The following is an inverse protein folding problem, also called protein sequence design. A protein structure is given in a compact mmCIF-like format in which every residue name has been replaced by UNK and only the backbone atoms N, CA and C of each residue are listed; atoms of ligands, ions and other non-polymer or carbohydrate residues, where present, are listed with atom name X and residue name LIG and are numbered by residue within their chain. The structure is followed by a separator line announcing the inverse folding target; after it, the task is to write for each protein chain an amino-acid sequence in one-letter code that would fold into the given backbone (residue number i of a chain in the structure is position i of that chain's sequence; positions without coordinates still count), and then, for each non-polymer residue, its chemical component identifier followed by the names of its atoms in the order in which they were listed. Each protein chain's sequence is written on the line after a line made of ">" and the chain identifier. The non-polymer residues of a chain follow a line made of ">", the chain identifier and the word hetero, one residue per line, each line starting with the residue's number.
data_IF_248115084145
#
_entry.id   IF_248115084145
#
_cell.length_a   1.000
_cell.length_b   1.000
_cell.length_c   1.000
_cell.angle_alpha   90.00
_cell.angle_beta   90.00
_cell.angle_gamma   90.00
#
_symmetry.space_group_name_H-M   'P 1'
#
loop_
_entity.id
_entity.type
_entity.pdbx_description
1 polymer ?
#
# COMPACT_ATOMS: atom_id res chain seq x y z
N UNK A 1 11.43 26.10 8.51
CA UNK A 1 13.00 26.00 8.45
C UNK A 1 13.49 24.48 7.79
N UNK A 2 12.59 23.36 8.79
CA UNK A 2 13.29 21.97 8.78
C UNK A 2 12.06 21.59 7.59
N UNK A 3 11.27 21.92 7.48
CA UNK A 3 9.81 21.64 6.48
C UNK A 3 11.01 21.81 5.07
N UNK A 4 11.16 23.20 4.65
CA UNK A 4 12.03 23.80 3.53
C UNK A 4 13.05 23.04 3.06
N UNK A 5 13.69 22.60 4.30
CA UNK A 5 14.70 21.71 3.52
C UNK A 5 14.38 20.61 3.57
N UNK A 6 13.30 19.66 3.96
CA UNK A 6 13.36 18.01 3.58
C UNK A 6 12.36 18.42 1.89
N UNK A 7 11.81 19.28 1.92
CA UNK A 7 11.10 19.86 0.22
C UNK A 7 12.00 20.08 -0.23
N UNK A 8 13.10 20.80 -0.07
CA UNK A 8 14.43 20.96 -0.90
C UNK A 8 15.07 19.64 -1.54
N UNK A 9 15.22 18.66 -0.41
CA UNK A 9 16.16 17.63 -0.66
C UNK A 9 15.16 16.76 -1.75
N UNK A 10 14.22 16.60 -1.28
CA UNK A 10 13.04 16.06 -1.93
C UNK A 10 12.87 16.27 -3.22
N UNK A 11 13.12 17.63 -3.56
CA UNK A 11 13.18 17.93 -4.93
C UNK A 11 14.63 17.79 -6.07
N UNK A 12 15.25 17.46 -5.33
CA UNK A 12 16.78 17.82 -5.35
C UNK A 12 16.96 16.72 -6.96
N UNK A 13 17.86 17.04 -7.94
CA UNK A 13 17.78 16.32 -9.05
C UNK A 13 17.97 14.74 -9.12
N UNK A 14 17.44 13.67 -9.67
CA UNK A 14 17.42 12.29 -9.40
C UNK A 14 17.95 11.48 -10.52
N UNK A 15 18.51 9.96 -10.33
CA UNK A 15 19.12 9.57 -11.30
C UNK A 15 18.52 8.07 -11.94
N UNK A 16 17.72 7.65 -10.82
CA UNK A 16 16.83 6.17 -10.72
C UNK A 16 16.38 6.29 -12.37
N UNK A 17 15.12 6.98 -12.82
CA UNK A 17 14.25 6.86 -13.50
C UNK A 17 13.11 6.72 -13.36
N UNK A 18 12.62 6.57 -12.31
CA UNK A 18 11.29 6.82 -11.62
C UNK A 18 10.20 8.36 -12.14
N UNK A 19 9.39 8.07 -12.23
CA UNK A 19 8.55 8.84 -12.34
C UNK A 19 7.36 9.43 -11.41
N UNK A 20 7.08 10.59 -11.31
CA UNK A 20 5.84 11.16 -10.19
C UNK A 20 4.91 11.94 -11.26
N UNK A 21 3.80 11.81 -11.32
CA UNK A 21 2.67 12.46 -11.93
C UNK A 21 1.38 12.54 -10.27
N UNK A 22 1.27 13.80 -10.40
CA UNK A 22 0.19 14.26 -9.46
C UNK A 22 -0.82 14.66 -10.42
N UNK A 23 -1.90 14.78 -9.36
CA UNK A 23 -3.00 15.17 -9.79
C UNK A 23 -3.82 16.30 -8.96
N UNK A 24 -3.67 17.33 -9.12
CA UNK A 24 -4.06 18.63 -8.16
C UNK A 24 -5.35 18.74 -8.45
N UNK A 25 -6.25 18.26 -9.14
CA UNK A 25 -7.63 18.60 -9.24
C UNK A 25 -8.43 17.19 -8.75
N UNK A 26 -7.87 15.86 -8.32
CA UNK A 26 -8.42 14.95 -7.23
C UNK A 26 -9.19 15.05 -6.03
N UNK A 27 -10.20 14.29 -6.58
CA UNK A 27 -11.04 14.63 -5.06
C UNK A 27 -10.85 13.50 -3.85
N UNK A 28 -9.95 13.86 -3.24
CA UNK A 28 -9.73 13.07 -1.96
C UNK A 28 -11.18 12.44 -1.77
N UNK A 29 -11.26 11.09 -1.44
CA UNK A 29 -12.23 10.01 -0.54
C UNK A 29 -12.45 10.86 0.84
N UNK A 30 -13.57 11.14 0.61
CA UNK A 30 -14.21 11.60 1.97
C UNK A 30 -14.02 11.10 3.47
N UNK A 31 -14.20 9.87 3.52
CA UNK A 31 -13.69 8.45 4.50
C UNK A 31 -12.01 8.70 4.84
N UNK A 32 -11.10 9.31 3.94
CA UNK A 32 -9.70 9.57 4.24
C UNK A 32 -9.28 11.12 4.79
N UNK A 33 -10.41 11.79 4.34
CA UNK A 33 -9.98 13.44 4.93
C UNK A 33 -10.94 13.24 6.37
N UNK A 34 -11.78 12.59 6.89
CA UNK A 34 -12.74 13.09 7.82
C UNK A 34 -12.15 12.87 9.13
N UNK A 35 -10.97 12.35 9.52
CA UNK A 35 -10.28 11.58 10.29
C UNK A 35 -8.79 12.00 9.85
N UNK A 36 -7.85 12.42 11.50
CA UNK A 36 -6.42 12.46 11.14
C UNK A 36 -6.45 10.45 11.93
N UNK A 37 -6.28 9.84 10.24
CA UNK A 37 -5.95 8.11 10.31
C UNK A 37 -4.63 8.22 11.03
N UNK A 38 -4.48 7.16 12.06
CA UNK A 38 -3.04 7.19 13.20
C UNK A 38 -2.88 8.18 13.87
N UNK A 39 -3.71 9.45 14.01
CA UNK A 39 -3.95 10.63 15.47
C UNK A 39 -2.57 10.89 14.26
N UNK A 40 -2.25 10.95 12.89
CA UNK A 40 -1.04 11.69 12.28
C UNK A 40 -1.52 13.29 11.78
N UNK A 41 -1.11 14.49 12.09
CA UNK A 41 -1.51 15.71 12.36
C UNK A 41 -2.19 15.99 10.95
N UNK A 42 -3.72 16.05 10.62
CA UNK A 42 -4.14 16.60 9.20
C UNK A 42 -3.67 15.19 8.20
N UNK A 43 -3.97 14.18 8.92
CA UNK A 43 -3.49 12.75 8.31
C UNK A 43 -2.62 12.78 7.25
N UNK A 44 -2.89 12.10 6.27
CA UNK A 44 -2.10 11.86 5.27
C UNK A 44 -1.87 12.61 3.86
N UNK A 45 -2.63 13.31 3.60
CA UNK A 45 -2.97 13.95 2.45
C UNK A 45 -2.97 15.77 2.84
N UNK A 46 -2.82 16.47 4.02
CA UNK A 46 -2.40 17.67 4.09
C UNK A 46 -1.15 18.27 3.67
N UNK A 47 -1.39 19.24 3.01
CA UNK A 47 0.23 19.84 2.85
C UNK A 47 0.38 21.05 4.17
N UNK A 48 1.51 21.25 4.49
CA UNK A 48 1.85 22.63 5.38
C UNK A 48 2.15 23.74 4.60
N UNK A 49 3.06 23.66 3.73
CA UNK A 49 4.04 24.32 2.85
C UNK A 49 3.53 23.70 0.81
N UNK A 50 4.10 24.43 0.14
CA UNK A 50 4.06 24.46 -0.54
C UNK A 50 4.78 23.02 -1.01
N UNK A 51 4.26 22.09 -2.48
CA UNK A 51 5.04 20.82 -2.47
C UNK A 51 5.32 20.06 -1.20
N UNK A 52 4.88 19.98 -0.39
CA UNK A 52 5.23 19.28 1.05
C UNK A 52 5.61 17.61 0.78
N UNK A 53 6.35 17.43 1.69
CA UNK A 53 6.58 15.63 2.12
C UNK A 53 6.73 15.64 3.46
N UNK A 54 6.42 16.48 4.39
CA UNK A 54 6.01 15.98 5.87
C UNK A 54 5.03 14.61 5.71
N UNK A 55 4.06 14.51 5.72
CA UNK A 55 2.97 13.18 5.89
C UNK A 55 3.89 12.17 5.72
N UNK A 56 4.86 12.09 4.58
CA UNK A 56 5.22 11.12 3.96
C UNK A 56 6.53 10.64 5.36
N UNK A 57 6.94 11.86 5.56
CA UNK A 57 8.46 11.74 6.53
C UNK A 57 7.88 11.17 7.83
N UNK A 58 6.87 11.46 8.33
CA UNK A 58 6.32 11.60 9.67
C UNK A 58 5.97 9.92 9.78
N UNK A 59 5.01 9.35 8.64
CA UNK A 59 4.78 8.37 8.35
C UNK A 59 5.78 7.25 8.72
N UNK A 60 6.93 7.38 7.97
CA UNK A 60 8.25 6.63 7.55
C UNK A 60 8.85 6.17 8.61
N UNK A 61 9.00 7.32 9.35
CA UNK A 61 9.16 7.43 11.03
C UNK A 61 8.18 6.53 12.42
N UNK A 62 7.01 6.88 12.13
CA UNK A 62 6.06 6.58 12.61
C UNK A 62 5.84 5.03 12.75
N UNK A 63 6.02 4.53 11.33
CA UNK A 63 5.68 2.87 11.30
C UNK A 63 6.47 2.21 11.82
N UNK A 64 7.81 2.67 11.38
CA UNK A 64 9.09 1.95 12.71
C UNK A 64 8.98 2.10 13.99
N UNK A 65 8.71 3.08 14.59
CA UNK A 65 8.21 3.15 16.28
C UNK A 65 7.13 2.41 16.63
N UNK A 66 6.02 2.46 15.49
CA UNK A 66 4.86 1.47 16.24
C UNK A 66 5.00 0.62 15.76
N UNK A 67 5.72 -0.09 14.66
CA UNK A 67 6.13 -1.78 14.74
C UNK A 67 7.14 -2.11 15.30
N UNK A 68 8.01 -1.04 16.39
CA UNK A 68 9.41 -1.61 17.12
C UNK A 68 9.98 -1.82 16.28
N UNK A 69 10.45 -1.50 15.18
CA UNK A 69 11.40 -2.02 14.37
C UNK A 69 10.92 -3.47 13.51
N UNK A 70 9.96 -4.18 13.33
CA UNK A 70 9.92 -5.28 13.49
C UNK A 70 9.82 -5.40 11.64
N UNK A 71 8.87 -4.61 11.52
CA UNK A 71 8.98 -4.64 9.79
C UNK A 71 10.20 -4.07 9.22
N UNK A 72 11.24 -4.31 9.67
CA UNK A 72 13.15 -4.59 9.07
C UNK A 72 13.31 -2.96 9.51
N UNK A 73 14.46 -2.39 9.02
CA UNK A 73 15.27 -1.03 9.31
C UNK A 73 14.54 -0.25 7.77
N UNK A 74 13.81 -0.76 6.43
CA UNK A 74 12.99 0.10 5.67
C UNK A 74 11.80 0.14 5.89
N UNK A 75 11.18 -0.34 7.13
CA UNK A 75 9.78 -1.14 7.09
C UNK A 75 9.01 -1.84 5.94
N UNK A 76 9.89 -2.53 5.21
CA UNK A 76 9.39 -3.37 4.13
C UNK A 76 9.22 -5.06 4.22
N UNK A 77 9.20 -5.00 5.41
CA UNK A 77 8.78 -6.74 5.69
C UNK A 77 7.89 -7.33 4.76
N UNK A 78 6.68 -6.38 4.85
CA UNK A 78 4.90 -6.93 4.06
C UNK A 78 5.73 -7.08 2.93
N UNK A 79 6.11 -6.43 1.96
CA UNK A 79 6.47 -6.62 0.90
C UNK A 79 7.49 -7.61 -0.01
N UNK A 80 8.26 -8.05 1.11
CA UNK A 80 9.15 -9.04 1.22
C UNK A 80 8.32 -10.30 1.62
N UNK A 81 7.78 -10.21 2.66
CA UNK A 81 6.59 -11.55 2.98
C UNK A 81 5.69 -12.04 1.68
N UNK A 82 5.41 -10.93 0.96
CA UNK A 82 4.49 -11.25 -0.42
C UNK A 82 5.08 -12.10 -1.40
N UNK A 83 6.38 -11.50 -1.29
CA UNK A 83 7.69 -11.81 -2.73
C UNK A 83 7.46 -12.92 -2.28
N UNK A 84 8.18 -13.56 -1.09
CA UNK A 84 8.70 -14.76 -0.87
C UNK A 84 7.05 -15.47 -0.70
N UNK A 85 6.28 -15.50 -0.08
CA UNK A 85 4.97 -16.56 -0.83
C UNK A 85 4.65 -16.76 -2.14
N UNK A 86 5.26 -15.67 -3.04
CA UNK A 86 4.92 -15.77 -4.18
C UNK A 86 6.41 -16.91 -4.86
N UNK A 87 7.70 -16.63 -4.16
CA UNK A 87 8.38 -17.45 -4.81
C UNK A 87 8.45 -19.33 -4.93
N UNK A 88 7.29 -19.08 -3.44
CA UNK A 88 7.16 -20.72 -2.40
C UNK A 88 5.62 -21.13 -3.77
N UNK A 89 5.12 -20.61 -3.89
CA UNK A 89 3.43 -20.82 -4.31
C UNK A 89 3.73 -20.95 -5.50
N UNK A 90 4.63 -19.87 -6.55
CA UNK A 90 4.60 -19.63 -7.70
C UNK A 90 5.70 -19.48 -8.37
N UNK A 91 7.22 -20.20 -7.96
CA UNK A 91 8.04 -20.34 -8.85
C UNK A 91 8.60 -19.71 -9.90
N UNK A 92 7.66 -20.07 -10.99
CA UNK A 92 7.65 -19.32 -12.57
C UNK A 92 7.23 -18.07 -12.64
N UNK A 93 6.69 -17.49 -12.13
CA UNK A 93 5.80 -16.13 -11.83
C UNK A 93 7.10 -15.06 -12.15
N UNK A 94 6.78 -14.46 -13.04
CA UNK A 94 7.52 -13.12 -13.58
C UNK A 94 6.74 -12.16 -13.77
N UNK A 95 5.99 -11.54 -13.02
CA UNK A 95 5.70 -10.48 -13.57
C UNK A 95 6.41 -9.72 -14.26
N UNK A 96 5.77 -8.50 -15.51
CA UNK A 96 6.19 -7.43 -16.04
C UNK A 96 5.68 -6.19 -15.84
N UNK A 97 4.47 -5.88 -15.25
CA UNK A 97 3.38 -5.15 -14.89
C UNK A 97 3.10 -5.17 -13.35
N UNK A 98 3.45 -4.56 -12.37
CA UNK A 98 3.19 -4.19 -11.23
C UNK A 98 2.67 -3.25 -10.44
N UNK A 99 1.33 -3.58 -9.97
CA UNK A 99 0.90 -2.08 -9.18
C UNK A 99 0.51 -2.02 -7.93
N UNK A 100 0.85 -1.43 -7.46
CA UNK A 100 0.98 -1.21 -5.47
C UNK A 100 -0.47 -0.33 -5.33
N UNK A 101 -1.21 -0.37 -5.00
CA UNK A 101 -2.50 0.42 -4.40
C UNK A 101 -2.53 0.76 -3.26
N UNK A 102 -2.78 2.06 -2.60
CA UNK A 102 -2.23 2.84 -1.35
C UNK A 102 -0.41 2.82 -1.03
N UNK A 103 -0.06 3.21 -2.16
CA UNK A 103 1.70 2.69 -1.91
C UNK A 103 1.84 3.34 -0.66
N UNK A 104 1.91 4.67 -0.52
CA UNK A 104 2.00 4.96 0.53
C UNK A 104 3.79 5.97 0.59
N UNK A 105 4.39 5.67 1.39
CA UNK A 105 6.06 5.69 1.26
C UNK A 105 6.75 5.07 0.35
N UNK A 106 5.76 4.35 -0.11
CA UNK A 106 6.72 3.62 -1.18
C UNK A 106 7.39 2.28 -0.04
N UNK A 107 7.06 1.55 0.88
CA UNK A 107 7.79 0.87 1.85
C UNK A 107 7.82 -0.66 1.20
N UNK A 108 6.54 -1.29 1.07
CA UNK A 108 6.43 -2.63 0.38
C UNK A 108 6.52 -2.28 -1.51
N UNK A 109 6.51 -1.20 -1.53
CA UNK A 109 6.70 -1.16 -3.58
C UNK A 109 7.66 -1.58 -3.87
N UNK A 110 9.28 -0.70 -2.89
CA UNK A 110 10.56 -0.82 -3.42
C UNK A 110 10.82 -2.43 -3.39
N UNK A 111 10.89 -3.00 -2.58
CA UNK A 111 11.00 -4.77 -2.37
C UNK A 111 10.58 -5.47 -4.17
N UNK A 112 9.37 -5.17 -4.76
CA UNK A 112 8.97 -5.71 -5.96
C UNK A 112 10.23 -4.90 -6.97
N UNK A 113 10.49 -4.16 -7.11
CA UNK A 113 11.36 -3.47 -8.22
C UNK A 113 12.60 -4.19 -7.72
N UNK A 114 13.34 -4.14 -6.38
CA UNK A 114 14.20 -4.81 -6.43
C UNK A 114 14.45 -6.03 -6.46
N UNK A 115 13.52 -7.21 -6.32
CA UNK A 115 13.05 -8.86 -6.82
C UNK A 115 12.67 -8.54 -8.49
N UNK A 116 12.28 -7.96 -9.22
CA UNK A 116 11.66 -8.26 -10.33
C UNK A 116 12.10 -7.11 -11.39
N UNK A 117 13.74 -6.85 -11.10
CA UNK A 117 14.17 -5.56 -11.75
C UNK A 117 13.81 -5.31 -12.89
N UNK A 118 13.47 -6.29 -14.11
CA UNK A 118 12.84 -6.15 -15.47
C UNK A 118 11.57 -5.77 -15.44
N UNK A 119 10.72 -5.80 -14.62
CA UNK A 119 9.35 -5.39 -14.20
C UNK A 119 9.03 -3.66 -14.13
N UNK A 120 8.05 -3.43 -14.78
CA UNK A 120 7.64 -1.87 -14.47
C UNK A 120 6.80 -1.93 -13.07
N UNK A 121 7.30 -0.95 -12.45
CA UNK A 121 6.76 -1.24 -11.34
C UNK A 121 5.87 0.31 -11.06
N UNK A 122 4.32 -0.16 -10.76
CA UNK A 122 4.12 1.32 -10.57
C UNK A 122 3.24 1.43 -9.09
N UNK A 123 2.98 2.71 -8.58
CA UNK A 123 2.36 2.63 -7.27
C UNK A 123 1.07 3.50 -7.30
N UNK A 124 -0.06 3.34 -6.53
CA UNK A 124 -0.59 4.95 -6.42
C UNK A 124 -1.48 5.08 -5.15
N UNK A 125 -1.46 5.74 -4.85
CA UNK A 125 -1.73 7.03 -3.14
C UNK A 125 -2.82 8.21 -4.20
N UNK A 126 -3.95 8.45 -3.15
CA UNK A 126 -4.68 9.43 -3.56
C UNK A 126 -3.76 10.89 -2.18
N UNK A 127 -2.69 10.44 -1.54
CA UNK A 127 -2.07 11.48 -0.76
C UNK A 127 -0.68 12.65 -1.61
N UNK A 128 -0.76 13.43 -2.35
CA UNK A 128 0.41 13.80 -2.81
C UNK A 128 1.46 14.42 -2.20
N UNK A 129 1.47 14.44 -1.19
CA UNK A 129 2.75 14.70 0.27
C UNK A 129 3.41 12.91 0.82
N UNK A 130 2.56 12.07 0.13
CA UNK A 130 3.08 11.03 0.51
C UNK A 130 3.64 10.39 -0.35
N UNK A 131 3.27 10.52 -2.06
CA UNK A 131 3.85 10.23 -3.02
C UNK A 131 5.11 11.36 -3.80
N UNK A 132 5.22 12.51 -3.34
CA UNK A 132 6.33 13.01 -3.07
C UNK A 132 7.50 12.39 -2.24
N UNK A 133 7.34 12.21 -1.38
CA UNK A 133 8.03 11.55 -0.43
C UNK A 133 8.49 10.49 -0.75
N UNK A 134 7.80 9.16 -1.28
CA UNK A 134 8.33 8.13 -2.16
C UNK A 134 8.97 8.06 -2.91
N UNK A 135 8.38 9.27 -4.02
CA UNK A 135 9.32 9.52 -5.29
C UNK A 135 11.22 9.89 -4.37
N UNK A 136 11.17 10.53 -3.86
CA UNK A 136 12.46 11.31 -3.40
C UNK A 136 12.85 9.71 -3.05
N UNK A 137 12.55 9.21 -1.83
CA UNK A 137 12.81 8.01 -1.12
C UNK A 137 13.29 7.13 -1.97
N UNK A 138 12.73 6.42 -2.84
CA UNK A 138 12.78 5.38 -4.29
C UNK A 138 13.89 6.19 -4.56
N UNK A 139 14.12 7.14 -5.35
CA UNK A 139 15.00 7.51 -5.99
C UNK A 139 16.31 7.79 -5.42
N UNK A 140 16.33 8.22 -4.19
CA UNK A 140 17.61 8.11 -3.34
C UNK A 140 18.31 6.54 -2.81
N UNK A 141 17.33 5.44 -2.96
CA UNK A 141 17.95 4.40 -3.01
C UNK A 141 17.81 3.66 -4.52
N UNK A 142 17.99 4.47 -5.25
CA UNK A 142 18.17 3.47 -7.12
C UNK A 142 17.60 3.21 -7.22
N UNK A 143 16.42 3.28 -6.75
CA UNK A 143 14.96 2.23 -7.45
C UNK A 143 13.92 2.85 -8.27
N UNK A 144 13.94 2.84 -9.62
CA UNK A 144 12.77 3.40 -10.30
C UNK A 144 11.43 2.99 -9.98
N UNK A 145 10.55 3.49 -9.55
CA UNK A 145 9.46 3.20 -9.56
C UNK A 145 7.90 4.36 -9.99
N UNK A 146 7.16 4.14 -10.73
CA UNK A 146 6.19 5.22 -11.38
C UNK A 146 5.10 5.42 -10.43
N UNK A 147 4.98 6.48 -10.12
CA UNK A 147 4.02 6.93 -8.94
C UNK A 147 3.12 7.99 -9.52
N UNK A 148 1.78 7.90 -9.13
CA UNK A 148 0.80 8.79 -9.53
C UNK A 148 -0.07 8.71 -8.55
N UNK A 149 -0.99 10.62 -9.02
CA UNK A 149 -1.77 10.48 -7.45
C UNK A 149 -2.68 9.85 -8.09
N UNK A 150 -3.60 9.35 -7.64
CA UNK A 150 -5.07 8.71 -8.36
C UNK A 150 -5.79 7.51 -7.08
N UNK A 151 -7.26 7.26 -7.36
CA UNK A 151 -8.16 6.83 -6.50
C UNK A 151 -7.96 5.13 -6.65
N UNK A 152 -7.68 4.08 -5.76
CA UNK A 152 -7.80 3.35 -6.45
C UNK A 152 -9.17 2.50 -6.67
N UNK A 153 -10.39 2.98 -6.09
CA UNK A 153 -11.82 2.89 -6.48
C UNK A 153 -11.61 3.15 -8.24
N UNK A 154 -11.23 3.84 -8.67
CA UNK A 154 -11.09 4.34 -10.26
C UNK A 154 -9.70 4.96 -11.03
N UNK A 155 -9.24 4.05 -11.38
CA UNK A 155 -7.80 4.21 -12.23
C UNK A 155 -7.71 4.62 -13.01
N UNK A 156 -6.79 5.17 -14.20
CA UNK A 156 -6.49 6.01 -15.22
C UNK A 156 -5.64 5.25 -16.01
N UNK A 157 -5.81 3.61 -15.62
CA UNK A 157 -4.98 2.29 -16.16
C UNK A 157 -5.76 1.54 -17.53
N UNK A 158 -5.24 1.27 -18.12
CA UNK A 158 -6.11 0.33 -19.49
C UNK A 158 -6.12 -1.02 -18.77
N UNK A 159 -7.31 -1.67 -19.32
CA UNK A 159 -7.78 -2.96 -19.02
C UNK A 159 -6.86 -3.80 -19.09
N UNK A 160 -6.71 -5.00 -18.57
CA UNK A 160 -6.11 -6.42 -18.47
C UNK A 160 -4.07 -5.77 -18.32
N UNK A 161 -3.82 -4.68 -17.93
CA UNK A 161 -2.89 -4.11 -18.17
C UNK A 161 -1.52 -4.38 -16.75
N UNK A 162 -2.00 -5.28 -16.08
CA UNK A 162 -1.24 -5.87 -15.28
C UNK A 162 -1.04 -7.34 -14.63
N UNK A 163 0.62 -7.99 -14.62
CA UNK A 163 0.39 -9.18 -14.11
C UNK A 163 -0.01 -9.20 -12.78
N UNK A 164 0.65 -8.91 -12.31
CA UNK A 164 0.35 -8.58 -10.08
C UNK A 164 0.20 -7.10 -9.97
N UNK A 165 -1.25 -7.02 -8.88
CA UNK A 165 -1.31 -6.03 -8.16
C UNK A 165 -1.36 -6.46 -7.01
N UNK A 166 -0.83 -5.56 -6.00
CA UNK A 166 -0.69 -5.77 -4.68
C UNK A 166 -1.50 -4.78 -3.89
N UNK A 167 -1.58 -4.82 -2.29
CA UNK A 167 -2.06 -3.62 -1.41
C UNK A 167 -1.33 -3.83 -0.61
N UNK A 168 -0.92 -3.34 0.42
CA UNK A 168 -0.45 -3.81 2.01
C UNK A 168 -1.18 -2.55 3.11
N UNK A 169 -1.53 -3.37 3.56
CA UNK A 169 -2.18 -2.81 4.44
C UNK A 169 -3.48 -1.30 4.20
N UNK A 170 -4.02 -1.54 3.33
CA UNK A 170 -5.02 -0.57 3.09
C UNK A 170 -6.87 -0.94 2.66
N UNK A 171 -6.87 -2.38 3.24
CA UNK A 171 -8.08 -2.85 3.35
C UNK A 171 -8.96 -1.78 4.58
N UNK A 172 -7.82 -1.78 5.77
CA UNK A 172 -8.53 -1.32 6.83
C UNK A 172 -8.74 0.65 7.05
N UNK A 173 -7.98 0.98 5.95
CA UNK A 173 -7.98 2.57 5.49
C UNK A 173 -9.13 3.21 4.69
N UNK A 174 -10.07 2.02 4.08
CA UNK A 174 -11.15 1.80 3.32
C UNK A 174 -12.73 1.58 3.77
N UNK A 175 -13.48 2.03 3.75
CA UNK A 175 -14.80 2.16 3.48
C UNK A 175 -15.38 0.41 2.53
N UNK A 176 -16.14 -0.17 3.57
CA UNK A 176 -16.77 -1.57 2.84
C UNK A 176 -16.96 -1.45 1.32
N UNK A 177 -17.56 -0.27 1.15
CA UNK A 177 -18.20 0.17 -0.14
C UNK A 177 -16.91 0.75 -1.12
N UNK A 178 -16.04 0.97 -0.63
CA UNK A 178 -14.73 1.72 -0.99
C UNK A 178 -13.90 0.20 -1.57
N UNK A 179 -13.88 -1.08 -0.53
CA UNK A 179 -13.02 -1.72 -1.01
C UNK A 179 -13.46 -2.52 -2.37
N UNK A 180 -15.49 -2.65 -2.23
CA UNK A 180 -15.65 -3.21 -3.32
C UNK A 180 -15.32 -2.58 -4.77
N UNK A 181 -15.32 -1.48 -4.90
CA UNK A 181 -14.97 -0.78 -6.01
C UNK A 181 -13.56 -1.51 -6.68
N UNK A 182 -13.02 -1.19 -5.29
CA UNK A 182 -11.27 -1.17 -5.59
C UNK A 182 -10.99 -2.82 -5.97
N UNK A 183 -11.62 -3.66 -5.58
CA UNK A 183 -11.72 -5.00 -5.95
C UNK A 183 -11.93 -5.55 -7.48
N UNK A 184 -13.44 -4.16 -8.08
CA UNK A 184 -13.63 -4.38 -9.42
C UNK A 184 -13.01 -3.45 -9.82
N UNK A 185 -12.04 -2.67 -9.52
CA UNK A 185 -11.26 -1.98 -10.40
C UNK A 185 -9.43 -3.08 -10.56
N UNK A 186 -9.40 -3.58 -9.21
CA UNK A 186 -8.51 -4.92 -9.48
C UNK A 186 -8.58 -5.80 -10.45
N UNK A 187 -10.20 -6.34 -10.95
CA UNK A 187 -10.77 -7.32 -11.96
C UNK A 187 -10.45 -6.70 -13.02
N UNK A 188 -11.08 -5.51 -13.04
CA UNK A 188 -10.30 -4.82 -14.44
C UNK A 188 -9.71 -4.76 -15.32
N UNK A 189 -8.45 -4.06 -13.82
CA UNK A 189 -6.81 -3.97 -14.96
C UNK A 189 -5.90 -5.30 -14.64
N UNK A 190 -6.40 -6.44 -14.29
CA UNK A 190 -5.85 -7.74 -13.96
C UNK A 190 -5.50 -8.41 -15.60
N UNK A 191 -4.72 -8.93 -15.74
CA UNK A 191 -4.40 -9.44 -17.30
C UNK A 191 -4.28 -11.19 -16.96
N UNK A 192 -4.97 -11.42 -17.94
CA UNK A 192 -5.10 -13.47 -17.90
C UNK A 192 -4.26 -13.95 -17.67
N UNK A 193 -4.04 -14.41 -16.40
CA UNK A 193 -3.21 -15.44 -15.48
C UNK A 193 -2.54 -14.66 -14.50
N UNK A 194 -3.15 -13.00 -14.17
CA UNK A 194 -2.39 -12.76 -13.21
C UNK A 194 -2.96 -12.44 -12.33
N UNK A 195 -2.26 -12.09 -10.98
CA UNK A 195 -2.32 -12.58 -9.60
C UNK A 195 -2.88 -11.19 -8.72
N UNK A 196 -3.64 -11.05 -7.90
CA UNK A 196 -4.43 -10.18 -6.93
C UNK A 196 -3.92 -10.24 -5.46
N UNK A 197 -2.90 -9.71 -4.86
CA UNK A 197 -2.78 -9.99 -3.50
C UNK A 197 -3.06 -8.49 -2.37
N UNK A 198 -3.85 -8.98 -1.67
CA UNK A 198 -4.35 -8.15 -0.56
C UNK A 198 -3.56 -8.26 0.48
N UNK A 199 -2.46 -7.63 1.28
CA UNK A 199 -1.70 -8.00 2.57
C UNK A 199 -2.36 -7.54 3.50
N UNK A 200 -2.73 -8.20 4.79
CA UNK A 200 -3.80 -7.52 5.65
C UNK A 200 -3.75 -8.22 7.35
N UNK A 201 -4.26 -7.29 8.13
CA UNK A 201 -3.99 -7.95 9.68
C UNK A 201 -5.00 -9.15 9.57
N UNK A 202 -4.62 -10.25 9.94
CA UNK A 202 -5.73 -11.43 10.45
C UNK A 202 -6.74 -11.13 10.49
N UNK A 203 -7.80 -11.56 10.28
CA UNK A 203 -9.36 -11.47 10.45
C UNK A 203 -9.74 -12.13 12.27
N UNK A 204 -10.32 -11.52 12.80
CA UNK A 204 -10.98 -12.10 14.28
C UNK A 204 -10.91 -13.32 14.23
N UNK A 205 -11.76 -14.13 13.33
CA UNK A 205 -11.52 -15.27 13.63
C UNK A 205 -10.46 -16.13 13.89
N UNK A 206 -9.26 -15.33 13.13
CA UNK A 206 -8.13 -15.98 13.03
C UNK A 206 -7.21 -16.01 14.45
N UNK A 207 -7.58 -14.84 15.26
CA UNK A 207 -6.82 -14.48 16.44
C UNK A 207 -7.34 -15.29 18.04
N UNK A 208 -7.05 -15.21 18.91
CA UNK A 208 -7.86 -15.56 20.09
C UNK A 208 -8.21 -14.08 20.86
N UNK A 209 -9.11 -14.26 21.95
CA UNK A 209 -9.99 -13.07 22.67
C UNK A 209 -8.62 -12.18 22.60
N UNK A 210 -8.09 -12.41 23.40
CA UNK A 210 -7.01 -11.04 23.82
C UNK A 210 -6.19 -10.10 22.69
N UNK A 211 -6.07 -11.20 21.73
CA UNK A 211 -5.12 -10.83 20.29
C UNK A 211 -6.31 -9.67 19.86
N UNK A 212 -7.53 -10.18 19.35
CA UNK A 212 -8.41 -9.25 18.84
C UNK A 212 -8.68 -8.47 20.06
N UNK A 213 -9.22 -8.37 21.21
CA UNK A 213 -9.01 -7.23 22.07
C UNK A 213 -8.04 -6.04 22.09
N UNK A 214 -6.65 -6.42 21.71
CA UNK A 214 -6.05 -5.22 21.70
C UNK A 214 -6.00 -4.85 20.10
N UNK A 215 -6.21 -5.28 19.35
CA UNK A 215 -6.86 -4.85 17.91
C UNK A 215 -7.59 -4.02 17.83
N UNK A 216 -8.65 -4.11 18.73
CA UNK A 216 -9.72 -3.10 18.74
C UNK A 216 -9.89 -1.88 19.36
N UNK A 217 -8.85 -2.36 20.49
CA UNK A 217 -8.74 -1.36 21.86
C UNK A 217 -7.50 -0.16 21.13
N UNK A 218 -6.40 -1.14 20.17
CA UNK A 218 -5.71 -0.07 19.10
C UNK A 218 -6.35 0.49 17.90
N UNK A 219 -7.30 0.20 17.19
CA UNK A 219 -8.10 0.98 16.37
C UNK A 219 -9.16 2.26 17.37
N UNK A 220 -9.73 1.96 18.23
CA UNK A 220 -10.08 3.00 18.83
C UNK A 220 -9.11 4.24 19.18
N UNK A 221 -8.01 3.90 19.64
CA UNK A 221 -6.88 4.66 19.88
C UNK A 221 -6.15 5.57 19.04
N UNK A 222 -5.42 4.52 18.08
CA UNK A 222 -5.10 5.21 17.13
C UNK A 222 -5.88 5.55 15.73
N UNK A 223 -7.16 5.63 15.70
CA UNK A 223 -8.09 6.68 15.20
C UNK A 223 -8.15 6.02 13.76
N UNK A 224 -8.52 5.11 14.00
CA UNK A 224 -8.44 3.83 12.49
C UNK A 224 -10.00 3.64 12.74
N UNK A 225 -10.37 4.24 11.28
CA UNK A 225 -12.10 4.26 11.27
C UNK A 225 -12.68 3.35 10.67
N UNK A 226 -11.92 2.33 10.12
CA UNK A 226 -12.66 0.88 9.28
C UNK A 226 -11.78 -0.12 9.65
N UNK A 227 -11.16 -0.06 10.49
CA UNK A 227 -9.87 -1.60 11.10
C UNK A 227 -11.00 -2.24 11.45
N UNK A 228 -11.92 -2.10 12.65
CA UNK A 228 -12.67 -3.04 13.25
C UNK A 228 -13.56 -3.40 12.04
N UNK A 229 -14.07 -2.96 10.89
CA UNK A 229 -15.00 -3.21 10.21
C UNK A 229 -14.17 -3.79 8.76
N UNK A 230 -12.85 -4.29 8.55
CA UNK A 230 -11.96 -4.81 7.54
C UNK A 230 -11.89 -5.98 8.07
N UNK A 231 -11.86 -6.51 9.52
CA UNK A 231 -11.96 -7.80 10.09
C UNK A 231 -13.86 -8.90 9.66
N UNK A 232 -14.40 -7.43 9.63
CA UNK A 232 -15.82 -8.30 9.17
C UNK A 232 -15.67 -8.56 7.83
N UNK A 233 -15.05 -8.27 7.09
CA UNK A 233 -15.19 -8.24 5.52
C UNK A 233 -15.01 -10.37 5.14
N UNK A 234 -15.60 -10.50 4.26
CA UNK A 234 -15.21 -11.76 3.73
C UNK A 234 -14.85 -11.83 2.22
N UNK A 235 -13.49 -11.71 2.39
CA UNK A 235 -12.46 -11.14 0.92
C UNK A 235 -12.59 -12.63 -0.30
N UNK A 236 -13.14 -13.49 -0.01
CA UNK A 236 -13.35 -14.56 -1.02
C UNK A 236 -15.27 -14.29 -1.32
N UNK A 237 -15.53 -13.78 -0.84
CA UNK A 237 -17.18 -13.33 -1.39
C UNK A 237 -17.06 -11.74 -2.33
N UNK A 238 -15.91 -10.48 -1.88
CA UNK A 238 -15.49 -9.68 -2.19
C UNK A 238 -15.26 -10.01 -3.90
N UNK A 239 -14.09 -10.82 -3.41
CA UNK A 239 -13.51 -11.09 -4.35
C UNK A 239 -14.50 -12.10 -6.26
N UNK A 240 -15.71 -12.96 -5.50
CA UNK A 240 -16.61 -12.91 -6.40
C UNK A 240 -17.35 -12.48 -7.19
N UNK A 241 -18.07 -11.12 -5.89
CA UNK A 241 -18.97 -10.16 -6.30
C UNK A 241 -17.80 -9.29 -7.40
N UNK A 242 -16.76 -9.18 -7.38
CA UNK A 242 -15.90 -8.08 -8.56
C UNK A 242 -15.70 -9.01 -9.73
N UNK A 243 -16.12 -10.35 -9.54
CA UNK A 243 -16.19 -10.92 -11.24
C UNK A 243 -14.66 -12.53 -10.60
N UNK A 244 -13.67 -12.52 -9.71
CA UNK A 244 -13.02 -12.85 -9.61
C UNK A 244 -13.58 -14.41 -9.35
N UNK A 245 -12.67 -15.65 -10.06
CA UNK A 245 -13.00 -17.26 -10.06
C UNK A 245 -12.78 -17.31 -8.78
N UNK A 246 -14.15 -18.06 -7.64
CA UNK A 246 -14.46 -18.06 -6.28
C UNK A 246 -13.24 -19.53 -5.84
N UNK A 247 -12.66 -20.34 -6.98
CA UNK A 247 -11.99 -21.83 -6.99
C UNK A 247 -10.51 -21.54 -6.55
N UNK A 248 -10.28 -19.96 -6.90
CA UNK A 248 -8.78 -19.55 -7.01
C UNK A 248 -8.44 -18.26 -6.17
N UNK A 249 -10.06 -17.98 -5.70
CA UNK A 249 -10.02 -17.08 -4.40
C UNK A 249 -9.91 -17.45 -3.16
N UNK A 250 -8.81 -17.18 -1.91
CA UNK A 250 -8.83 -17.87 -0.84
C UNK A 250 -7.46 -16.87 -0.26
N UNK A 251 -8.34 -17.18 1.55
CA UNK A 251 -7.23 -16.62 2.38
C UNK A 251 -5.94 -17.46 2.42
N UNK A 252 -5.29 -16.69 3.13
CA UNK A 252 -3.72 -17.59 3.25
C UNK A 252 -2.66 -16.75 4.26
N UNK A 253 -2.21 -16.75 5.05
CA UNK A 253 -1.09 -16.92 6.19
C UNK A 253 0.52 -16.86 5.29
N UNK A 254 0.80 -15.50 5.35
CA UNK A 254 2.20 -15.42 4.80
C UNK A 254 3.23 -15.05 5.76
N UNK A 255 4.28 -15.66 6.57
CA UNK A 255 5.23 -15.69 7.30
C UNK A 255 6.03 -14.26 7.07
N UNK A 256 6.55 -13.66 7.63
CA UNK A 256 7.08 -12.51 8.13
C UNK A 256 8.51 -12.70 6.82
N UNK A 257 9.38 -12.01 6.35
CA UNK A 257 10.11 -12.31 5.73
C UNK A 257 11.21 -11.87 6.68
N UNK A 258 11.38 -11.23 7.62
CA UNK A 258 12.70 -11.48 8.71
C UNK A 258 12.34 -12.22 10.13
N UNK A 259 11.25 -13.00 9.97
CA UNK A 259 11.45 -14.29 10.63
C UNK A 259 11.71 -15.83 10.21
N UNK A 260 11.18 -15.59 8.93
CA UNK A 260 11.69 -16.71 8.22
C UNK A 260 13.59 -17.17 7.77
N UNK A 261 14.04 -15.69 7.72
CA UNK A 261 15.46 -15.25 7.96
C UNK A 261 16.54 -15.39 8.85
N UNK A 262 15.89 -15.85 10.08
CA UNK A 262 16.31 -16.11 11.48
C UNK A 262 16.63 -17.83 10.97
#
# INVERSE_FOLDING_TARGET
>A
RQLDKLVSVAKAPTSAGGTLTLNPDLEIPRYHTAVDIHCQPGGYHTEMVKDDVAAGAIYDRGVYIYAMGQLGPMNDDIGGSIIAYLKETRADFAPKRILDLGCSAAHSTVPYKLHYPDAEVCGVDVAAPMLRYAHARSESLGVPIHLSQQNAEDMNFEDGSFDLIVSHILVHETSSAAFRKIMKECHRLLAPGGIVIHAETPAYKAMDDFDAFILDWDTYNNNEPFWSKSHEIDPPSAAKEAGFDPAKSFEAMAPSAYEAAK
#
